data_IF_396185898530
#
_entry.id   IF_396185898530
#
_cell.length_a   1.000
_cell.length_b   1.000
_cell.length_c   1.000
_cell.angle_alpha   90.00
_cell.angle_beta   90.00
_cell.angle_gamma   90.00
#
_symmetry.space_group_name_H-M   'P 1'
#
loop_
_entity.id
_entity.type
_entity.pdbx_description
1 polymer ?
#
# COMPACT_ATOMS: atom_id res chain seq x y z
N UNK A 1 26.00 -24.58 -5.92
CA UNK A 1 26.22 -23.33 -4.34
C UNK A 1 26.10 -21.90 -4.69
N UNK A 2 26.73 -21.12 -5.39
CA UNK A 2 26.58 -20.32 -6.00
C UNK A 2 25.33 -19.04 -5.88
N UNK A 3 24.31 -19.76 -6.41
CA UNK A 3 22.76 -19.29 -6.36
C UNK A 3 22.76 -19.38 -4.79
N UNK A 4 22.56 -20.31 -4.31
CA UNK A 4 22.44 -20.69 -2.33
C UNK A 4 22.43 -19.50 -2.24
N UNK A 5 23.96 -19.52 -2.20
CA UNK A 5 24.92 -18.10 -1.59
C UNK A 5 24.42 -16.65 -1.78
N UNK A 6 24.21 -16.74 -2.92
CA UNK A 6 23.73 -15.04 -3.88
C UNK A 6 22.00 -15.00 -3.21
N UNK A 7 21.05 -16.01 -2.86
CA UNK A 7 19.94 -15.71 -1.94
C UNK A 7 20.07 -15.69 -0.74
N UNK A 8 20.73 -16.37 -0.16
CA UNK A 8 21.15 -16.17 1.16
C UNK A 8 21.42 -15.02 1.60
N UNK A 9 22.71 -14.28 0.92
CA UNK A 9 23.08 -13.12 0.92
C UNK A 9 21.74 -11.73 0.91
N UNK A 10 20.94 -11.87 -0.32
CA UNK A 10 19.55 -11.19 -0.67
C UNK A 10 18.78 -11.34 0.59
N UNK A 11 18.54 -12.95 0.97
CA UNK A 11 17.59 -12.89 1.89
C UNK A 11 18.28 -11.82 3.50
N UNK A 12 19.31 -12.05 3.28
CA UNK A 12 20.42 -11.37 5.02
C UNK A 12 19.93 -9.74 5.08
N UNK A 13 20.74 -9.50 3.27
CA UNK A 13 20.28 -7.99 3.30
C UNK A 13 18.73 -7.37 3.68
N UNK A 14 18.34 -8.14 3.20
CA UNK A 14 16.50 -7.90 3.13
C UNK A 14 15.82 -8.01 4.46
N UNK A 15 16.52 -8.66 4.92
CA UNK A 15 16.02 -8.63 6.66
C UNK A 15 16.55 -7.60 7.36
N UNK A 16 18.21 -7.15 7.02
CA UNK A 16 18.42 -6.16 7.82
C UNK A 16 17.99 -5.28 7.22
N UNK A 17 17.61 -4.56 6.07
CA UNK A 17 16.60 -3.93 5.67
C UNK A 17 15.39 -3.55 6.59
N UNK A 18 14.48 -4.66 6.83
CA UNK A 18 13.29 -4.38 7.89
C UNK A 18 13.85 -4.02 8.75
N UNK A 19 14.62 -4.88 9.42
CA UNK A 19 14.99 -4.23 10.41
C UNK A 19 15.81 -2.92 11.29
N UNK A 20 16.32 -2.44 10.12
CA UNK A 20 16.53 -0.87 9.56
C UNK A 20 15.41 -0.13 9.73
N UNK A 21 14.45 -0.32 8.74
CA UNK A 21 13.37 0.58 9.16
C UNK A 21 12.16 0.01 10.51
N UNK A 22 12.14 -0.40 10.87
CA UNK A 22 11.51 -0.78 12.13
C UNK A 22 12.28 -0.42 13.65
N UNK A 23 14.06 -0.31 13.66
CA UNK A 23 14.36 0.97 14.10
C UNK A 23 14.47 2.48 14.19
N UNK A 24 14.70 2.51 12.63
CA UNK A 24 14.39 4.06 12.50
C UNK A 24 12.87 4.33 12.69
N UNK A 25 11.89 3.72 12.28
CA UNK A 25 10.55 4.15 12.88
C UNK A 25 10.64 4.38 14.54
N UNK A 26 11.12 3.35 15.06
CA UNK A 26 10.69 3.56 16.73
C UNK A 26 11.48 4.57 17.64
N UNK A 27 13.00 4.77 16.69
CA UNK A 27 13.75 5.79 17.02
C UNK A 27 13.03 7.05 17.24
N UNK A 28 12.75 7.48 15.74
CA UNK A 28 12.16 8.23 15.70
C UNK A 28 10.95 8.79 15.73
N UNK A 29 9.60 7.81 16.78
CA UNK A 29 9.11 7.95 17.77
C UNK A 29 9.29 8.86 18.94
N UNK A 30 10.38 7.41 19.52
CA UNK A 30 10.75 7.90 20.67
C UNK A 30 11.54 8.91 20.69
N UNK A 31 12.52 9.26 20.10
CA UNK A 31 13.28 10.83 19.73
C UNK A 31 12.29 12.12 19.78
N UNK A 32 11.35 12.22 18.78
CA UNK A 32 10.46 13.11 18.77
C UNK A 32 9.94 13.38 20.02
N UNK A 33 9.90 12.72 21.01
CA UNK A 33 9.12 12.66 22.67
C UNK A 33 7.61 12.50 22.14
N UNK A 34 6.79 12.24 20.90
CA UNK A 34 5.91 11.70 20.07
C UNK A 34 5.08 10.54 20.80
N UNK A 35 5.58 9.18 20.83
CA UNK A 35 5.53 8.43 21.62
C UNK A 35 5.05 8.34 22.88
N UNK A 36 6.16 9.07 24.01
CA UNK A 36 5.89 9.53 25.16
C UNK A 36 4.36 10.40 25.26
N UNK A 37 4.24 11.33 24.75
CA UNK A 37 2.69 12.24 24.63
C UNK A 37 1.80 11.39 24.07
N UNK A 38 1.72 10.33 23.52
CA UNK A 38 0.79 9.34 22.84
C UNK A 38 0.01 8.77 24.31
N UNK A 39 1.03 7.98 25.00
CA UNK A 39 1.30 7.65 26.14
C UNK A 39 0.59 8.36 27.10
N UNK A 40 1.05 9.55 27.54
CA UNK A 40 0.75 10.24 28.36
C UNK A 40 -0.58 11.42 28.35
N UNK A 41 -1.23 10.98 26.97
CA UNK A 41 -2.38 11.20 27.02
C UNK A 41 -3.32 10.48 27.25
N UNK A 42 -3.16 9.02 26.76
CA UNK A 42 -3.88 7.83 27.40
C UNK A 42 -4.05 7.80 28.65
N UNK A 43 -2.66 7.92 29.24
CA UNK A 43 -3.12 7.79 30.80
C UNK A 43 -3.65 9.11 31.20
N UNK A 44 -3.74 10.46 30.67
CA UNK A 44 -4.38 11.39 31.11
C UNK A 44 -6.44 10.76 30.99
N UNK A 45 -6.55 10.48 29.58
CA UNK A 45 -7.96 9.99 29.29
C UNK A 45 -8.33 8.28 30.72
N UNK A 46 -7.82 7.61 30.13
CA UNK A 46 -7.71 6.85 31.50
C UNK A 46 -8.18 7.28 33.34
N UNK A 47 -7.29 7.89 33.67
CA UNK A 47 -7.56 8.50 35.34
C UNK A 47 -8.65 9.42 35.23
N UNK A 48 -9.27 9.89 34.19
CA UNK A 48 -10.35 11.16 33.80
C UNK A 48 -11.63 10.26 34.06
N UNK A 49 -11.51 8.92 33.35
CA UNK A 49 -12.18 8.46 33.57
C UNK A 49 -12.39 7.44 34.87
N UNK A 50 -11.62 7.25 35.49
CA UNK A 50 -11.24 6.65 37.06
C UNK A 50 -11.61 7.63 37.81
N UNK A 51 -11.35 8.59 37.32
CA UNK A 51 -11.71 9.76 38.37
C UNK A 51 -13.60 10.52 38.37
N UNK A 52 -14.48 10.12 37.51
CA UNK A 52 -15.61 10.17 37.26
C UNK A 52 -16.01 9.26 37.81
N UNK A 53 -16.06 7.97 38.10
CA UNK A 53 -16.32 6.92 38.75
C UNK A 53 -16.41 6.80 39.98
N UNK A 54 -15.08 7.19 40.43
CA UNK A 54 -14.61 7.43 42.23
C UNK A 54 -15.30 8.83 42.70
N UNK A 55 -15.48 9.75 41.72
CA UNK A 55 -16.05 10.68 42.31
C UNK A 55 -17.34 10.82 43.03
N UNK A 56 -18.52 9.51 42.25
CA UNK A 56 -19.41 9.31 42.96
C UNK A 56 -19.43 8.90 44.31
N UNK A 57 -18.23 8.12 44.70
CA UNK A 57 -17.80 7.47 45.66
C UNK A 57 -17.30 7.46 46.50
N UNK A 58 -16.42 8.56 46.58
CA UNK A 58 -15.09 9.37 47.51
C UNK A 58 -15.62 10.60 47.50
N UNK A 59 -16.27 11.03 48.57
CA UNK A 59 -16.88 12.12 49.07
C UNK A 59 -15.90 13.19 49.04
N UNK A 60 -14.45 12.63 50.24
CA UNK A 60 -13.43 13.61 50.29
C UNK A 60 -12.73 13.88 49.58
N UNK A 61 -12.43 14.92 48.86
CA UNK A 61 -11.54 15.87 47.89
C UNK A 61 -10.06 15.34 48.02
N UNK A 62 -9.26 15.80 49.20
CA UNK A 62 -8.07 15.28 49.51
C UNK A 62 -7.79 13.61 49.35
N UNK A 63 -8.75 12.96 49.58
CA UNK A 63 -8.90 11.68 49.51
C UNK A 63 -8.54 10.95 47.49
N UNK A 64 -9.80 11.49 47.56
CA UNK A 64 -10.04 11.42 46.05
C UNK A 64 -8.71 12.00 45.14
N UNK A 65 -8.00 12.75 45.08
CA UNK A 65 -6.81 13.28 44.89
C UNK A 65 -5.78 12.36 45.02
N UNK A 66 -5.64 11.94 46.10
CA UNK A 66 -4.26 10.93 46.68
C UNK A 66 -4.42 9.78 46.09
N UNK A 67 -5.56 9.07 45.67
CA UNK A 67 -6.16 7.88 44.99
C UNK A 67 -6.12 8.00 43.48
N UNK A 68 -6.36 9.07 43.06
CA UNK A 68 -5.86 9.24 41.36
C UNK A 68 -4.68 9.50 41.16
N UNK A 69 -3.81 10.56 42.33
CA UNK A 69 -2.33 10.11 41.92
C UNK A 69 -1.53 9.15 41.76
N UNK A 70 -1.92 8.45 42.94
CA UNK A 70 -1.53 6.63 43.03
C UNK A 70 -1.71 6.03 41.61
N UNK A 71 -3.03 5.93 41.31
CA UNK A 71 -2.93 5.37 40.58
C UNK A 71 -2.73 5.93 38.74
N UNK A 72 -2.18 7.55 38.80
CA UNK A 72 -1.57 7.96 37.65
C UNK A 72 -0.68 7.33 37.68
N UNK A 73 0.60 7.32 38.81
CA UNK A 73 1.81 6.91 38.85
C UNK A 73 2.17 5.13 38.81
N UNK A 74 1.21 4.32 38.59
CA UNK A 74 0.88 2.96 38.52
C UNK A 74 0.76 2.62 36.97
N UNK A 75 -0.25 3.84 36.24
CA UNK A 75 -0.46 3.55 34.99
C UNK A 75 1.08 4.18 33.96
N UNK A 76 1.55 4.82 34.50
CA UNK A 76 2.91 5.90 33.65
C UNK A 76 4.13 4.65 34.26
N UNK A 77 3.93 3.60 35.36
CA UNK A 77 4.74 2.80 35.23
C UNK A 77 4.33 1.62 34.49
N UNK A 78 2.89 2.07 34.30
CA UNK A 78 3.04 0.19 33.23
C UNK A 78 3.26 0.55 32.20
N UNK A 79 2.67 1.59 31.95
CA UNK A 79 2.97 2.38 30.24
C UNK A 79 4.61 2.27 29.64
N UNK A 80 5.57 2.54 30.99
CA UNK A 80 7.07 2.96 30.98
C UNK A 80 7.31 3.93 31.08
N UNK A 81 6.59 5.07 31.14
CA UNK A 81 7.02 6.42 31.28
C UNK A 81 7.81 6.71 32.27
N UNK A 82 8.04 6.17 33.36
CA UNK A 82 8.73 6.61 33.99
C UNK A 82 10.40 6.12 33.57
N UNK A 83 10.80 5.51 32.58
CA UNK A 83 12.04 5.06 31.99
C UNK A 83 12.29 5.67 30.53
N UNK A 84 13.28 6.25 30.51
CA UNK A 84 13.86 6.28 28.94
C UNK A 84 13.15 5.92 27.89
N UNK A 85 12.49 6.56 26.88
CA UNK A 85 12.05 5.77 25.79
C UNK A 85 12.80 4.60 24.72
N UNK A 86 13.94 4.74 24.86
CA UNK A 86 15.25 3.92 24.60
C UNK A 86 14.71 2.52 25.05
N UNK A 87 14.46 2.45 26.85
CA UNK A 87 14.77 1.07 26.98
C UNK A 87 12.91 0.38 26.31
N UNK A 88 12.45 1.04 26.35
CA UNK A 88 11.65 -0.09 25.16
C UNK A 88 11.50 -0.78 24.00
N UNK A 89 12.69 -0.19 23.60
CA UNK A 89 12.83 -0.52 22.20
C UNK A 89 13.24 -2.24 21.26
N UNK A 90 13.68 -2.54 22.41
CA UNK A 90 14.51 -3.99 21.95
C UNK A 90 12.84 -4.70 22.50
N UNK A 91 12.17 -4.64 23.48
CA UNK A 91 11.21 -5.54 23.20
C UNK A 91 10.11 -5.00 22.16
N UNK A 92 9.71 -3.58 21.56
CA UNK A 92 9.08 -3.44 20.77
C UNK A 92 9.16 -4.08 19.39
N UNK A 93 10.48 -4.12 19.06
CA UNK A 93 11.59 -4.64 17.96
C UNK A 93 10.68 -6.23 17.73
N UNK A 94 11.59 -7.18 18.61
CA UNK A 94 11.05 -8.40 19.41
C UNK A 94 10.10 -8.57 18.99
N UNK A 95 8.96 -7.97 19.64
CA UNK A 95 7.62 -8.29 19.70
C UNK A 95 6.93 -8.34 18.09
N UNK A 96 7.34 -6.97 17.23
CA UNK A 96 7.01 -6.95 15.83
C UNK A 96 7.44 -8.11 14.70
N UNK A 97 8.99 -8.46 15.57
CA UNK A 97 9.45 -9.52 14.71
C UNK A 97 8.68 -10.51 14.86
N UNK A 98 8.55 -10.91 16.17
CA UNK A 98 7.25 -12.39 16.19
C UNK A 98 5.95 -12.23 15.74
N UNK A 99 5.58 -11.29 14.85
CA UNK A 99 4.52 -11.13 14.74
C UNK A 99 3.59 -11.03 15.80
N UNK A 100 3.71 -10.90 17.19
CA UNK A 100 3.12 -9.82 18.08
C UNK A 100 2.82 -8.97 18.08
N UNK A 101 2.25 -8.32 16.91
CA UNK A 101 1.56 -6.92 16.64
C UNK A 101 0.86 -6.04 17.90
N UNK A 102 0.42 -6.86 19.18
CA UNK A 102 -0.04 -6.34 20.23
C UNK A 102 -1.82 -5.60 19.56
N UNK A 103 -2.62 -5.11 20.92
CA UNK A 103 -3.71 -4.32 20.43
C UNK A 103 -3.23 -3.04 19.98
N UNK A 104 -4.77 -3.09 19.32
CA UNK A 104 -5.23 -1.46 18.99
C UNK A 104 -5.93 -0.73 19.93
N UNK A 105 -5.60 0.00 20.40
CA UNK A 105 -6.23 0.90 21.45
C UNK A 105 -7.53 1.45 20.95
N UNK A 106 -7.53 2.49 19.64
CA UNK A 106 -8.76 3.24 19.41
C UNK A 106 -9.64 2.22 18.04
N UNK A 107 -8.83 1.54 17.66
CA UNK A 107 -9.46 0.34 16.45
C UNK A 107 -9.44 -1.05 16.72
N UNK A 108 -10.60 -1.04 15.61
CA UNK A 108 -11.19 -3.02 16.66
C UNK A 108 -11.69 -3.28 14.62
N UNK A 109 -11.74 -4.73 14.90
CA UNK A 109 -12.33 -5.52 13.79
C UNK A 109 -14.02 -5.00 13.29
N UNK A 110 -14.38 -5.67 12.92
CA UNK A 110 -15.95 -5.37 12.48
C UNK A 110 -16.80 -6.41 13.94
N UNK A 111 -16.20 -7.23 13.96
CA UNK A 111 -16.51 -8.41 15.80
C UNK A 111 -16.14 -7.46 16.72
N UNK A 112 -15.24 -6.59 16.73
CA UNK A 112 -15.22 -6.01 18.13
C UNK A 112 -13.48 -6.71 18.34
N UNK A 113 -12.96 -7.25 17.29
CA UNK A 113 -11.51 -7.63 18.27
C UNK A 113 -10.57 -6.34 18.19
N UNK A 114 -9.85 -5.96 19.26
CA UNK A 114 -8.72 -4.97 19.06
C UNK A 114 -7.28 -5.54 18.60
N UNK A 115 -6.96 -6.78 18.44
CA UNK A 115 -6.09 -7.56 18.03
C UNK A 115 -5.54 -6.97 16.60
N UNK A 116 -4.06 -6.27 16.73
CA UNK A 116 -3.63 -5.70 15.04
C UNK A 116 -3.79 -6.56 14.11
N UNK A 117 -3.38 -7.72 14.25
CA UNK A 117 -3.20 -8.40 13.43
C UNK A 117 -4.04 -8.97 13.22
N UNK A 118 -5.39 -9.31 13.66
CA UNK A 118 -6.92 -9.76 13.35
C UNK A 118 -7.55 -8.26 12.84
N UNK A 119 -7.27 -7.10 12.39
CA UNK A 119 -7.69 -5.91 11.95
C UNK A 119 -6.71 -5.77 10.79
N UNK A 120 -5.94 -5.65 10.40
CA UNK A 120 -4.81 -6.78 9.36
C UNK A 120 -5.22 -6.89 8.37
N UNK A 121 -5.58 -8.46 9.04
CA UNK A 121 -5.87 -8.96 7.95
C UNK A 121 -7.45 -8.93 7.28
N UNK A 122 -8.48 -8.39 8.07
CA UNK A 122 -9.61 -8.01 8.05
C UNK A 122 -9.69 -6.86 6.52
N UNK A 123 -8.42 -5.74 6.92
CA UNK A 123 -8.27 -5.20 5.79
C UNK A 123 -7.28 -5.33 4.64
N UNK A 124 -6.54 -6.17 4.88
CA UNK A 124 -5.23 -6.42 3.62
C UNK A 124 -6.28 -6.98 2.22
N UNK A 125 -6.86 -7.73 2.19
CA UNK A 125 -7.69 -8.15 1.09
C UNK A 125 -8.91 -7.35 0.45
N UNK A 126 -8.78 -6.36 1.05
CA UNK A 126 -10.10 -4.89 0.37
C UNK A 126 -8.63 -4.26 -0.31
N UNK A 127 -7.82 -4.07 0.11
CA UNK A 127 -6.58 -3.41 -0.64
C UNK A 127 -6.49 -4.22 -1.99
N UNK A 128 -5.99 -5.25 -1.39
CA UNK A 128 -5.47 -6.40 -2.68
C UNK A 128 -6.24 -6.43 -3.55
N UNK A 129 -7.60 -6.74 -3.58
CA UNK A 129 -8.82 -6.47 -4.50
C UNK A 129 -8.94 -5.38 -5.34
N UNK A 130 -8.64 -4.09 -4.70
CA UNK A 130 -8.97 -2.70 -5.36
C UNK A 130 -7.72 -2.66 -6.72
N UNK A 131 -6.58 -2.56 -5.74
CA UNK A 131 -5.16 -2.08 -6.30
C UNK A 131 -5.20 -3.00 -6.89
N UNK A 132 -5.07 -4.56 -7.12
CA UNK A 132 -4.76 -5.37 -8.04
C UNK A 132 -5.69 -5.62 -9.55
N UNK A 133 -6.90 -5.10 -8.92
CA UNK A 133 -7.97 -4.96 -10.18
C UNK A 133 -7.44 -4.25 -11.49
N UNK A 134 -7.12 -3.01 -10.61
CA UNK A 134 -6.97 -2.13 -11.10
C UNK A 134 -5.52 -2.17 -11.80
N UNK A 135 -4.37 -2.81 -11.33
CA UNK A 135 -3.29 -3.15 -12.05
C UNK A 135 -3.72 -3.86 -13.43
N UNK A 136 -4.18 -4.91 -13.50
CA UNK A 136 -4.60 -5.93 -13.95
C UNK A 136 -5.36 -4.87 -15.22
N UNK A 137 -5.91 -4.08 -14.84
CA UNK A 137 -7.02 -3.56 -16.48
C UNK A 137 -6.62 -2.38 -17.17
N UNK A 138 -5.20 -2.15 -16.14
CA UNK A 138 -4.20 -1.14 -16.74
C UNK A 138 -3.49 -1.42 -17.33
N UNK A 139 -2.80 -3.11 -17.26
CA UNK A 139 -1.51 -3.70 -18.09
C UNK A 139 -2.52 -4.26 -19.69
N UNK A 140 -3.63 -4.77 -19.17
CA UNK A 140 -4.31 -5.24 -20.29
C UNK A 140 -4.87 -3.83 -21.55
N UNK A 141 -4.47 -2.92 -21.06
CA UNK A 141 -4.84 -1.51 -22.00
C UNK A 141 -3.21 -1.01 -22.22
N UNK A 142 -2.66 -0.78 -21.06
CA UNK A 142 -1.28 -0.07 -21.41
C UNK A 142 -0.26 -0.64 -22.69
N UNK A 143 -0.51 -2.35 -22.24
CA UNK A 143 1.09 -2.50 -23.17
C UNK A 143 0.44 -2.86 -24.39
N UNK A 144 -0.71 -3.19 -24.48
CA UNK A 144 -1.43 -3.33 -25.98
C UNK A 144 -0.93 -2.12 -27.19
N UNK A 145 -1.61 -1.56 -26.74
CA UNK A 145 -1.63 0.32 -26.46
C UNK A 145 0.06 0.92 -27.08
N UNK A 146 0.92 0.46 -25.84
CA UNK A 146 2.14 1.28 -25.96
C UNK A 146 3.02 0.08 -27.06
N UNK A 147 2.73 -0.86 -27.29
CA UNK A 147 3.53 -1.73 -28.40
C UNK A 147 2.65 -0.91 -29.57
N UNK A 148 1.08 -1.10 -30.12
CA UNK A 148 0.66 0.02 -31.12
C UNK A 148 1.10 1.41 -31.53
N UNK A 149 1.52 2.16 -30.60
CA UNK A 149 2.00 3.42 -30.78
C UNK A 149 3.45 3.14 -31.41
N UNK A 150 4.59 2.56 -30.64
CA UNK A 150 5.45 2.15 -31.06
C UNK A 150 5.81 1.88 -32.77
N UNK A 151 4.72 1.46 -33.71
CA UNK A 151 4.54 1.07 -34.85
C UNK A 151 3.66 2.24 -35.49
N UNK A 152 3.30 3.53 -35.08
CA UNK A 152 2.87 4.57 -35.62
C UNK A 152 3.16 5.98 -35.09
N UNK A 153 4.73 5.65 -35.22
CA UNK A 153 5.42 7.27 -34.38
C UNK A 153 5.21 8.32 -35.16
N UNK A 154 4.62 9.56 -34.62
CA UNK A 154 4.20 11.17 -35.03
C UNK A 154 2.69 11.43 -35.36
N UNK A 155 2.00 9.59 -35.42
CA UNK A 155 0.36 9.71 -35.97
C UNK A 155 -0.03 11.05 -34.74
N UNK A 156 -1.40 10.97 -35.01
CA UNK A 156 -2.37 11.85 -34.31
C UNK A 156 -2.73 11.11 -33.16
N UNK A 157 -2.89 9.43 -32.99
CA UNK A 157 -3.22 8.86 -31.88
C UNK A 157 -2.19 9.00 -31.01
N UNK A 158 -1.15 8.77 -31.36
CA UNK A 158 0.31 8.77 -30.76
C UNK A 158 0.83 10.00 -30.20
N UNK A 159 0.56 11.30 -30.59
CA UNK A 159 0.96 12.73 -30.14
C UNK A 159 -0.59 12.70 -28.93
N UNK A 160 -1.89 12.09 -29.16
CA UNK A 160 -2.78 12.34 -28.19
C UNK A 160 -2.53 11.83 -26.94
N UNK A 161 -2.01 9.95 -27.53
CA UNK A 161 -2.10 9.47 -26.10
C UNK A 161 -0.49 9.80 -25.10
N UNK A 162 0.76 10.68 -26.22
CA UNK A 162 1.69 11.22 -25.51
C UNK A 162 0.90 12.26 -24.26
N UNK A 163 0.24 12.59 -24.89
CA UNK A 163 -0.08 14.47 -24.11
C UNK A 163 -0.86 13.69 -22.78
N UNK A 164 -2.12 12.73 -23.39
CA UNK A 164 -2.54 11.78 -22.19
C UNK A 164 -1.71 11.05 -21.27
N UNK A 165 -0.82 10.40 -21.78
CA UNK A 165 0.09 9.95 -20.83
C UNK A 165 0.43 10.91 -19.70
N UNK A 166 1.53 12.15 -20.35
CA UNK A 166 2.09 13.17 -19.48
C UNK A 166 1.26 13.97 -18.43
N UNK A 167 -0.23 13.89 -19.02
CA UNK A 167 -0.61 14.96 -17.82
C UNK A 167 -1.71 12.98 -17.24
N UNK A 168 -1.72 12.10 -17.18
CA UNK A 168 -1.89 10.60 -16.25
C UNK A 168 -0.97 10.70 -15.04
N UNK A 169 0.90 11.13 -15.78
CA UNK A 169 1.50 11.08 -14.69
C UNK A 169 1.79 11.92 -13.79
N UNK A 170 0.82 13.42 -14.50
CA UNK A 170 1.46 14.33 -13.27
C UNK A 170 -0.02 14.89 -11.81
N UNK A 171 -1.05 14.41 -12.70
CA UNK A 171 -2.00 14.43 -12.11
C UNK A 171 -2.20 13.36 -10.64
N UNK A 172 -2.08 13.53 -9.43
CA UNK A 172 -2.24 13.24 -8.25
C UNK A 172 -3.40 12.25 -7.83
N UNK A 173 -3.52 10.87 -8.01
CA UNK A 173 -4.55 9.87 -8.14
C UNK A 173 -5.83 10.23 -6.82
N UNK A 174 -5.17 10.90 -5.71
CA UNK A 174 -6.92 11.42 -4.97
C UNK A 174 -7.15 12.33 -5.65
N UNK A 175 -6.82 13.36 -6.09
CA UNK A 175 -7.07 14.59 -6.77
C UNK A 175 -8.29 14.13 -7.85
N UNK A 176 -7.88 13.28 -8.89
CA UNK A 176 -8.26 12.60 -9.83
C UNK A 176 -9.67 11.95 -9.43
N UNK A 177 -9.52 11.38 -8.05
CA UNK A 177 -10.46 10.87 -7.72
C UNK A 177 -11.27 11.64 -7.01
N UNK A 178 -11.84 12.73 -6.51
CA UNK A 178 -12.30 13.58 -6.23
C UNK A 178 -13.15 14.07 -7.30
N UNK A 179 -12.52 14.53 -8.59
CA UNK A 179 -13.26 14.71 -9.92
C UNK A 179 -13.73 13.58 -10.14
N UNK A 180 -13.47 12.67 -10.19
CA UNK A 180 -14.76 11.17 -10.60
C UNK A 180 -15.71 11.39 -9.56
N UNK A 181 -15.53 11.65 -8.25
CA UNK A 181 -16.68 11.00 -7.25
C UNK A 181 -17.71 12.51 -8.21
N UNK A 182 -16.89 13.62 -8.36
CA UNK A 182 -17.78 14.81 -8.24
C UNK A 182 -18.55 14.82 -10.07
N UNK A 183 -18.17 14.12 -10.58
CA UNK A 183 -18.44 14.13 -12.12
C UNK A 183 -19.72 12.74 -12.03
N UNK A 184 -19.36 11.43 -11.74
CA UNK A 184 -20.45 10.35 -12.07
C UNK A 184 -21.03 10.25 -10.77
N UNK A 185 -20.70 10.38 -9.53
CA UNK A 185 -21.55 10.14 -8.40
C UNK A 185 -22.39 10.77 -7.99
N UNK A 186 -21.76 12.56 -8.18
CA UNK A 186 -22.51 13.61 -7.30
C UNK A 186 -23.12 14.17 -8.74
N UNK A 187 -22.89 14.59 -9.52
CA UNK A 187 -23.58 15.17 -11.15
C UNK A 187 -24.19 14.14 -11.73
N UNK A 188 -23.81 12.99 -12.34
CA UNK A 188 -24.71 12.22 -13.37
C UNK A 188 -25.16 11.03 -12.36
N UNK A 189 -24.59 10.92 -11.04
CA UNK A 189 -25.81 10.04 -9.90
C UNK A 189 -25.49 8.60 -10.24
N UNK A 190 -25.01 8.09 -11.44
CA UNK A 190 -24.62 6.96 -11.60
C UNK A 190 -24.10 5.78 -10.98
N UNK A 191 -23.06 6.23 -10.48
CA UNK A 191 -22.04 5.28 -9.42
C UNK A 191 -21.82 5.69 -8.08
N UNK A 192 -21.72 5.13 -7.00
CA UNK A 192 -21.68 5.54 -5.68
C UNK A 192 -20.37 6.51 -5.18
N UNK A 193 -20.71 7.19 -5.06
CA UNK A 193 -19.09 7.78 -4.35
C UNK A 193 -18.41 7.41 -3.28
N UNK A 194 -18.35 6.21 -2.54
CA UNK A 194 -17.45 5.84 -1.72
C UNK A 194 -18.62 4.14 -0.75
N UNK A 195 -17.55 4.12 -0.61
CA UNK A 195 -17.79 2.73 0.61
C UNK A 195 -17.76 1.24 -0.43
N UNK A 196 -17.71 0.10 0.34
CA UNK A 196 -17.87 -1.04 -0.52
C UNK A 196 -18.60 -1.45 -0.81
N UNK A 197 -19.97 -1.33 -0.24
CA UNK A 197 -21.27 -1.76 0.13
C UNK A 197 -22.16 -0.66 0.40
N UNK A 198 -23.54 -0.58 -0.73
CA UNK A 198 -24.94 0.18 0.14
C UNK A 198 -24.82 -0.55 1.34
N UNK A 199 -25.71 0.78 1.50
CA UNK A 199 -26.08 0.88 3.21
C UNK A 199 -27.68 1.34 2.87
N UNK A 200 -28.74 -0.47 3.71
CA UNK A 200 -28.10 -1.68 4.47
C UNK A 200 -27.09 -2.76 2.89
N UNK A 201 -26.11 -3.21 3.70
CA UNK A 201 -25.66 -3.78 2.45
C UNK A 201 -26.64 -5.20 1.90
N UNK A 202 -26.75 -5.35 0.80
CA UNK A 202 -27.63 -6.72 0.00
C UNK A 202 -27.38 -8.26 0.85
N UNK A 203 -28.42 -8.53 1.11
CA UNK A 203 -28.64 -10.02 1.61
C UNK A 203 -28.24 -11.14 0.25
N UNK A 204 -27.29 -12.12 0.86
CA UNK A 204 -27.18 -12.92 -0.22
C UNK A 204 -25.75 -12.94 -0.80
N UNK A 205 -25.33 -14.02 -0.90
CA UNK A 205 -23.33 -13.69 -1.64
C UNK A 205 -23.58 -13.02 -2.88
N UNK A 206 -24.69 -13.83 -3.95
CA UNK A 206 -24.27 -12.98 -5.40
C UNK A 206 -25.36 -11.20 -5.35
N UNK A 207 -26.07 -11.55 -4.39
CA UNK A 207 -26.32 -9.72 -4.42
C UNK A 207 -25.12 -8.84 -3.85
N UNK A 208 -24.73 -9.37 -2.88
CA UNK A 208 -23.38 -8.73 -2.48
C UNK A 208 -22.01 -8.72 -3.22
N UNK A 209 -21.80 -9.62 -3.75
CA UNK A 209 -20.50 -9.66 -4.60
C UNK A 209 -20.79 -8.41 -5.99
N UNK A 210 -22.30 -8.84 -6.49
CA UNK A 210 -22.42 -7.81 -7.91
C UNK A 210 -22.20 -5.97 -7.10
N UNK A 211 -22.85 -5.84 -5.72
CA UNK A 211 -22.82 -4.86 -4.60
C UNK A 211 -21.03 -4.05 -4.82
N UNK A 212 -20.43 -5.37 -4.48
CA UNK A 212 -19.36 -5.07 -4.00
C UNK A 212 -18.33 -4.88 -5.33
N UNK A 213 -18.63 -5.13 -6.80
CA UNK A 213 -18.57 -5.06 -7.84
C UNK A 213 -18.68 -4.04 -8.70
N UNK A 214 -19.88 -3.20 -8.35
CA UNK A 214 -20.67 -1.79 -8.51
C UNK A 214 -20.08 -0.79 -7.85
N UNK A 215 -19.71 -0.86 -6.42
CA UNK A 215 -18.74 0.19 -6.15
C UNK A 215 -17.31 0.02 -6.22
N UNK A 216 -16.63 -1.11 -6.51
CA UNK A 216 -14.97 -0.91 -6.97
C UNK A 216 -14.95 -0.17 -8.51
N UNK A 217 -16.26 -0.45 -9.10
CA UNK A 217 -16.05 0.10 -10.79
C UNK A 217 -14.99 2.06 -10.66
N UNK A 218 -15.90 2.78 -9.58
CA UNK A 218 -15.38 4.33 -9.82
C UNK A 218 -13.74 4.19 -9.36
N UNK A 219 -13.45 3.74 -8.21
CA UNK A 219 -11.87 3.69 -7.59
C UNK A 219 -11.25 2.68 -8.58
N UNK A 220 -11.42 1.66 -9.63
CA UNK A 220 -10.58 1.25 -10.20
C UNK A 220 -10.42 1.86 -11.75
N UNK A 221 -11.72 2.72 -12.01
CA UNK A 221 -11.53 3.36 -13.51
C UNK A 221 -10.49 4.80 -13.28
N UNK A 222 -10.71 5.17 -11.78
CA UNK A 222 -9.66 6.37 -11.51
C UNK A 222 -8.32 5.98 -11.54
N UNK A 223 -7.82 4.93 -10.82
CA UNK A 223 -6.70 4.38 -10.54
C UNK A 223 -5.75 4.02 -12.19
N UNK A 224 -6.72 3.24 -12.69
CA UNK A 224 -6.59 2.98 -14.32
C UNK A 224 -6.47 4.14 -14.74
N UNK A 225 -7.04 5.25 -14.94
CA UNK A 225 -6.88 6.49 -15.74
C UNK A 225 -5.53 7.11 -15.23
N UNK A 226 -4.93 7.14 -14.08
CA UNK A 226 -4.34 7.67 -13.21
C UNK A 226 -2.79 6.48 -13.93
N UNK A 227 -2.38 5.44 -13.92
CA UNK A 227 -1.81 4.50 -14.12
C UNK A 227 -1.43 4.06 -15.95
N UNK A 228 -2.24 3.98 -16.91
CA UNK A 228 -2.51 3.47 -17.51
C UNK A 228 -1.54 4.73 -18.69
N UNK A 229 -1.34 5.30 -18.46
CA UNK A 229 -0.37 6.84 -19.30
C UNK A 229 0.98 6.42 -19.24
N UNK A 230 1.68 6.43 -17.60
CA UNK A 230 3.04 5.61 -17.76
C UNK A 230 2.97 4.26 -18.59
N UNK A 231 2.15 3.65 -18.10
CA UNK A 231 2.11 2.05 -18.58
C UNK A 231 2.87 1.98 -20.10
N UNK A 232 1.52 2.73 -21.18
CA UNK A 232 1.51 3.73 -22.33
C UNK A 232 3.01 3.93 -22.53
N UNK A 233 3.43 5.10 -22.26
CA UNK A 233 4.59 5.25 -22.52
C UNK A 233 5.77 4.79 -22.62
N UNK A 234 5.96 3.87 -21.48
CA UNK A 234 7.11 3.18 -20.88
C UNK A 234 7.14 1.69 -21.98
N UNK A 235 6.30 1.07 -22.40
CA UNK A 235 5.99 0.06 -23.27
C UNK A 235 6.43 0.54 -24.70
N UNK A 236 5.49 1.83 -25.06
CA UNK A 236 6.07 2.18 -26.37
C UNK A 236 7.56 2.52 -26.77
N UNK A 237 7.99 3.85 -25.05
CA UNK A 237 10.08 3.78 -25.26
C UNK A 237 10.66 2.64 -25.64
N UNK A 238 10.11 1.65 -24.60
CA UNK A 238 11.26 0.31 -24.58
C UNK A 238 11.10 -0.28 -25.95
N UNK A 239 9.57 -0.62 -26.63
CA UNK A 239 9.92 -1.07 -27.88
C UNK A 239 10.15 -0.44 -29.11
N UNK A 240 10.23 0.95 -28.80
CA UNK A 240 10.81 1.95 -30.19
C UNK A 240 12.13 1.87 -30.02
N UNK A 241 12.81 1.73 -29.06
CA UNK A 241 14.37 1.66 -28.26
C UNK A 241 14.30 0.62 -29.15
N UNK A 242 13.89 -0.74 -28.70
CA UNK A 242 14.52 -2.27 -29.19
C UNK A 242 14.24 -2.06 -30.97
N UNK A 243 12.93 -1.56 -31.43
CA UNK A 243 13.59 -1.76 -32.76
C UNK A 243 14.01 -0.99 -33.65
N UNK A 244 14.90 -0.11 -33.33
CA UNK A 244 16.00 0.92 -33.94
C UNK A 244 17.66 0.09 -33.46
N UNK A 245 17.84 -1.21 -32.76
CA UNK A 245 18.91 -1.98 -32.81
C UNK A 245 19.12 -2.79 -34.02
N UNK A 246 20.73 -2.74 -34.09
CA UNK A 246 20.90 -3.53 -35.66
C UNK A 246 20.78 -4.90 -35.78
N UNK A 247 20.20 -5.43 -34.73
CA UNK A 247 19.75 -6.75 -35.01
C UNK A 247 18.65 -7.25 -35.29
N UNK A 248 17.29 -5.64 -35.42
CA UNK A 248 16.27 -5.70 -35.73
C UNK A 248 16.18 -5.57 -37.42
N UNK A 249 17.26 -4.36 -37.77
CA UNK A 249 17.98 -3.87 -39.22
C UNK A 249 17.92 -5.17 -39.54
N UNK A 250 18.43 -6.18 -39.02
CA UNK A 250 19.62 -6.94 -39.48
C UNK A 250 18.55 -8.17 -40.13
N UNK A 251 17.39 -8.11 -39.36
CA UNK A 251 16.14 -8.82 -39.65
C UNK A 251 15.15 -8.89 -40.59
N UNK A 252 15.03 -7.43 -40.40
CA UNK A 252 14.64 -6.59 -42.08
C UNK A 252 15.38 -6.95 -43.01
N UNK A 253 16.19 -6.71 -43.05
CA UNK A 253 17.17 -6.91 -44.31
C UNK A 253 17.24 -8.29 -45.00
N UNK A 254 17.19 -9.50 -44.23
CA UNK A 254 16.60 -10.95 -44.35
C UNK A 254 15.45 -11.07 -45.35
N UNK A 255 14.57 -10.57 -44.57
CA UNK A 255 13.11 -9.98 -45.39
C UNK A 255 11.92 -10.66 -44.89
N UNK A 256 12.41 -10.65 -43.17
CA UNK A 256 11.35 -11.69 -42.55
C UNK A 256 10.20 -10.70 -42.44
N UNK A 257 9.34 -10.95 -42.50
CA UNK A 257 8.11 -10.77 -42.19
C UNK A 257 8.04 -9.62 -41.06
N UNK A 258 7.04 -8.35 -41.38
CA UNK A 258 7.60 -7.27 -40.03
C UNK A 258 6.50 -7.91 -38.66
N UNK A 259 5.56 -8.82 -38.87
CA UNK A 259 4.88 -9.49 -37.84
C UNK A 259 5.77 -10.22 -36.99
N UNK A 260 7.05 -11.49 -37.69
CA UNK A 260 7.66 -11.93 -37.47
C UNK A 260 9.05 -10.80 -36.61
N UNK A 261 9.82 -9.85 -37.31
CA UNK A 261 10.13 -8.85 -36.59
C UNK A 261 9.67 -8.45 -35.61
N UNK A 262 8.40 -8.16 -35.29
CA UNK A 262 7.96 -7.49 -34.32
C UNK A 262 7.69 -8.57 -32.78
N UNK A 263 7.48 -9.57 -32.89
CA UNK A 263 6.89 -10.64 -32.28
C UNK A 263 8.31 -11.65 -31.56
N UNK A 264 9.63 -11.50 -32.93
CA UNK A 264 10.52 -12.64 -32.40
C UNK A 264 11.69 -11.74 -31.94
N UNK A 265 11.96 -10.21 -32.93
CA UNK A 265 12.92 -9.31 -32.82
C UNK A 265 12.99 -8.23 -31.35
N UNK A 266 11.65 -7.77 -31.49
CA UNK A 266 11.63 -6.16 -30.88
C UNK A 266 11.40 -6.96 -29.50
N UNK A 267 9.65 -7.87 -29.37
CA UNK A 267 9.18 -7.56 -28.06
C UNK A 267 9.35 -9.05 -27.66
N UNK A 268 10.45 -9.50 -28.12
CA UNK A 268 11.09 -11.08 -26.95
C UNK A 268 12.17 -10.06 -26.50
N UNK A 269 13.14 -8.97 -26.86
CA UNK A 269 14.15 -8.14 -26.53
C UNK A 269 13.25 -7.26 -25.08
N UNK A 270 12.20 -6.60 -26.00
CA UNK A 270 11.66 -5.58 -24.93
C UNK A 270 11.07 -5.93 -24.05
N UNK A 271 10.46 -7.22 -23.67
CA UNK A 271 9.81 -7.92 -22.96
C UNK A 271 10.24 -8.03 -21.48
N UNK A 272 11.67 -8.06 -21.19
CA UNK A 272 12.54 -8.28 -19.76
C UNK A 272 12.06 -6.92 -18.79
N UNK A 273 12.48 -5.97 -19.78
CA UNK A 273 12.12 -4.59 -19.15
C UNK A 273 10.74 -3.87 -18.41
N UNK A 274 9.79 -4.39 -19.42
CA UNK A 274 8.23 -4.18 -19.67
C UNK A 274 7.98 -5.48 -18.14
N UNK A 275 7.99 -6.49 -18.30
CA UNK A 275 7.93 -7.62 -17.74
C UNK A 275 8.42 -6.95 -15.85
N UNK A 276 9.82 -6.49 -15.63
CA UNK A 276 10.49 -5.97 -14.54
C UNK A 276 9.44 -4.87 -13.91
N UNK A 277 8.95 -3.85 -14.47
CA UNK A 277 7.73 -2.50 -14.55
C UNK A 277 6.63 -3.36 -13.84
N UNK A 278 6.32 -4.36 -14.89
CA UNK A 278 4.80 -4.83 -14.40
C UNK A 278 5.02 -5.70 -13.01
N UNK A 279 5.93 -6.47 -12.67
CA UNK A 279 6.55 -7.25 -11.12
C UNK A 279 6.55 -5.88 -10.01
N UNK A 280 7.30 -4.93 -10.02
CA UNK A 280 7.38 -3.98 -9.38
C UNK A 280 6.41 -3.17 -9.16
N UNK A 281 5.39 -2.84 -10.22
CA UNK A 281 3.65 -2.52 -10.15
C UNK A 281 2.53 -3.74 -9.24
N UNK A 282 3.34 -4.63 -9.14
CA UNK A 282 2.38 -5.44 -8.41
C UNK A 282 2.88 -5.53 -6.93
N UNK A 283 3.96 -5.34 -6.59
CA UNK A 283 4.58 -5.38 -4.90
C UNK A 283 3.72 -4.11 -4.76
N UNK A 284 3.20 -2.56 -5.67
CA UNK A 284 2.39 -1.61 -5.27
C UNK A 284 1.47 -1.93 -4.97
N UNK A 285 0.58 -2.71 -5.45
CA UNK A 285 -0.85 -2.93 -4.95
C UNK A 285 -1.29 -3.41 -3.37
N UNK A 286 0.00 -3.89 -3.36
CA UNK A 286 -0.90 -4.76 -1.54
C UNK A 286 0.07 -3.56 -0.78
N UNK A 287 0.60 -2.49 -1.10
CA UNK A 287 0.94 -1.25 -0.20
C UNK A 287 -0.15 -0.44 -0.08
N UNK A 288 -0.81 -0.29 -1.35
CA UNK A 288 -2.26 0.39 -1.18
C UNK A 288 -2.05 2.25 -1.55
N UNK A 289 -3.36 2.33 -0.93
CA UNK A 289 -2.90 4.05 -1.20
C UNK A 289 -3.45 4.54 -0.49
N UNK A 290 -3.04 5.76 0.80
CA UNK A 290 -3.76 6.04 1.93
C UNK A 290 -4.83 6.87 1.70
N UNK A 291 -4.66 8.04 0.87
CA UNK A 291 -5.44 9.08 -0.09
C UNK A 291 -6.65 8.32 -0.96
N UNK A 292 -6.07 7.42 -1.90
CA UNK A 292 -7.22 7.05 -2.46
C UNK A 292 -7.94 6.18 -1.95
N UNK A 293 -7.93 5.14 -0.90
CA UNK A 293 -8.67 4.43 -0.19
C UNK A 293 -9.34 5.70 1.07
N UNK A 294 -8.90 6.51 1.34
CA UNK A 294 -9.86 7.53 2.21
C UNK A 294 -10.83 8.14 1.48
N UNK A 295 -10.22 9.10 -0.01
CA UNK A 295 -11.05 9.55 -0.55
C UNK A 295 -12.69 8.76 -1.21
N UNK A 296 -12.27 7.49 -1.28
CA UNK A 296 -13.46 6.36 -1.96
C UNK A 296 -13.94 5.83 -0.36
N UNK A 297 -13.64 6.15 0.65
CA UNK A 297 -14.37 5.28 1.81
C UNK A 297 -13.96 3.86 1.78
N UNK A 298 -13.06 3.46 1.30
CA UNK A 298 -12.51 2.15 1.17
C UNK A 298 -12.13 1.40 2.23
N UNK A 299 -12.61 0.41 2.30
CA UNK A 299 -11.89 -0.18 4.26
C UNK A 299 -10.72 -1.03 3.65
N UNK A 300 -9.08 -0.60 3.19
CA UNK A 300 -8.38 -1.27 3.04
C UNK A 300 -7.20 -0.59 3.82
N UNK A 301 -6.32 -0.61 3.88
CA UNK A 301 -4.52 -1.20 4.49
C UNK A 301 -4.68 0.27 4.65
N UNK A 302 -4.44 1.33 3.71
CA UNK A 302 -4.00 2.62 3.45
C UNK A 302 -5.04 3.45 4.11
N UNK A 303 -6.39 3.59 4.39
CA UNK A 303 -7.30 3.73 5.15
C UNK A 303 -7.37 3.67 6.45
N UNK A 304 -6.61 2.21 7.06
CA UNK A 304 -6.64 1.53 8.52
C UNK A 304 -5.23 2.77 9.18
N UNK A 305 -4.39 2.78 8.14
CA UNK A 305 -3.41 3.76 8.81
C UNK A 305 -3.51 4.83 8.73
N UNK A 306 -4.73 5.51 7.89
CA UNK A 306 -5.30 7.08 8.16
C UNK A 306 -5.81 7.20 9.48
N UNK A 307 -7.00 6.05 9.51
CA UNK A 307 -7.84 6.14 10.81
C UNK A 307 -6.88 5.78 12.05
N UNK A 308 -5.48 5.41 12.29
CA UNK A 308 -4.55 4.84 13.28
C UNK A 308 -3.75 6.26 13.21
N UNK A 309 -3.87 7.39 12.64
CA UNK A 309 -2.76 8.81 12.79
C UNK A 309 -4.53 9.75 13.07
N UNK A 310 -5.18 9.76 12.73
CA UNK A 310 -6.41 10.22 12.99
C UNK A 310 -6.50 10.51 14.42
N UNK A 311 -7.22 11.95 15.01
CA UNK A 311 -7.84 12.33 15.95
C UNK A 311 -5.86 11.65 17.66
N UNK A 312 -6.96 10.91 18.09
CA UNK A 312 -5.46 10.09 19.35
C UNK A 312 -4.78 9.18 18.04
N UNK A 313 -3.55 9.21 17.97
CA UNK A 313 -2.72 8.76 17.28
C UNK A 313 -3.16 6.96 17.74
N UNK A 314 -3.02 5.97 17.06
CA UNK A 314 -2.66 4.61 17.49
C UNK A 314 -1.67 4.19 17.40
N UNK A 315 -0.46 4.40 18.27
CA UNK A 315 1.18 4.48 17.96
C UNK A 315 1.00 2.39 17.60
N UNK A 316 0.37 1.50 18.44
CA UNK A 316 0.91 0.17 17.72
C UNK A 316 0.53 -0.07 16.60
N UNK A 317 -0.64 0.70 16.21
CA UNK A 317 -1.41 0.09 15.13
C UNK A 317 -0.22 0.80 13.70
N UNK A 318 0.14 2.17 13.97
CA UNK A 318 1.36 2.73 13.11
C UNK A 318 2.58 1.67 13.22
N UNK A 319 2.87 1.06 13.87
CA UNK A 319 4.29 0.46 14.03
C UNK A 319 3.77 -1.28 13.23
N UNK A 320 2.91 -1.37 13.60
CA UNK A 320 2.34 -3.02 12.96
C UNK A 320 2.23 -2.68 11.51
N UNK A 321 1.50 -1.44 11.05
CA UNK A 321 0.97 -1.20 9.65
C UNK A 321 2.55 -1.02 9.13
N UNK A 322 3.42 -0.60 9.52
CA UNK A 322 4.36 -0.10 9.13
C UNK A 322 5.10 -1.33 8.85
N UNK A 323 5.33 -2.18 10.12
CA UNK A 323 6.18 -3.56 9.94
C UNK A 323 5.30 -4.15 8.47
N UNK A 324 4.42 -4.53 8.36
CA UNK A 324 3.46 -5.51 8.04
C UNK A 324 4.05 -4.90 5.99
N UNK A 325 3.48 -3.58 6.17
CA UNK A 325 4.05 -3.00 4.95
C UNK A 325 5.49 -3.39 4.30
N UNK A 326 6.61 -2.87 5.27
CA UNK A 326 7.69 -3.96 5.23
C UNK A 326 8.22 -4.75 4.62
N UNK A 327 7.68 -5.94 5.28
CA UNK A 327 7.43 -7.13 5.29
C UNK A 327 7.08 -7.52 3.73
N UNK A 328 5.90 -7.18 3.35
CA UNK A 328 5.47 -7.11 2.36
C UNK A 328 6.10 -6.78 1.14
N UNK A 329 6.61 -5.63 1.05
CA UNK A 329 7.61 -5.06 0.35
C UNK A 329 8.64 -5.80 -0.26
N UNK A 330 9.69 -6.25 0.85
CA UNK A 330 10.72 -7.30 1.41
C UNK A 330 10.66 -8.60 0.74
N UNK A 331 9.57 -9.18 0.92
CA UNK A 331 8.99 -10.56 0.38
C UNK A 331 8.70 -10.55 -1.08
N UNK A 332 8.06 -9.47 -1.41
CA UNK A 332 7.72 -9.01 -2.58
C UNK A 332 8.94 -8.75 -3.89
N UNK A 333 9.85 -8.35 -3.26
CA UNK A 333 11.20 -7.96 -3.93
C UNK A 333 11.97 -9.45 -3.51
N UNK A 334 11.92 -10.18 -2.69
CA UNK A 334 12.71 -11.20 -2.67
C UNK A 334 12.60 -12.27 -3.83
N UNK A 335 10.62 -12.65 -3.92
CA UNK A 335 10.27 -13.13 -5.18
C UNK A 335 10.48 -12.97 -6.03
N UNK A 336 10.65 -11.67 -6.65
CA UNK A 336 11.18 -10.47 -8.09
C UNK A 336 12.15 -11.26 -8.42
N UNK A 337 13.40 -11.10 -7.50
CA UNK A 337 14.63 -11.58 -7.75
C UNK A 337 15.24 -12.75 -7.92
N UNK A 338 14.26 -14.00 -7.04
CA UNK A 338 14.03 -15.17 -7.61
C UNK A 338 13.72 -15.73 -8.82
N UNK A 339 12.43 -14.62 -9.11
CA UNK A 339 11.96 -14.86 -10.43
C UNK A 339 12.58 -14.33 -11.78
N UNK A 340 13.31 -13.16 -11.62
CA UNK A 340 14.67 -12.55 -12.48
C UNK A 340 15.38 -13.69 -12.76
N UNK A 341 16.21 -14.52 -11.48
CA UNK A 341 17.05 -15.40 -11.59
C UNK A 341 16.46 -16.57 -12.67
N UNK A 342 15.50 -17.23 -12.40
CA UNK A 342 14.64 -18.21 -13.58
C UNK A 342 14.10 -17.68 -14.95
N UNK A 343 14.14 -16.77 -14.95
CA UNK A 343 13.26 -15.68 -16.12
C UNK A 343 14.83 -15.20 -17.41
N UNK A 344 15.69 -14.89 -16.81
CA UNK A 344 17.04 -13.88 -17.26
C UNK A 344 18.10 -15.31 -16.81
N UNK A 345 18.51 -15.82 -17.70
CA UNK A 345 19.89 -17.02 -17.75
C UNK A 345 20.80 -15.82 -17.82
N UNK A 346 20.38 -15.39 -18.47
CA UNK A 346 22.17 -14.17 -18.71
C UNK A 346 22.44 -13.02 -17.01
N UNK A 347 21.30 -13.18 -16.29
CA UNK A 347 22.32 -12.65 -14.70
C UNK A 347 22.40 -13.90 -14.37
N UNK A 348 23.19 -15.08 -14.29
CA UNK A 348 24.21 -15.93 -14.13
C UNK A 348 25.75 -15.54 -13.76
N UNK A 349 26.07 -14.97 -12.51
CA UNK A 349 27.42 -14.34 -12.56
C UNK A 349 28.20 -15.52 -11.56
#
# INVERSE_FOLDING_TARGET
MALLRLLAIRALTMGLVLVTVLFLLVVILGATGYSDLILRNIVREEIRFIRQGMAETIRDPAELERVIERLRQEREIFYGLDKPWYTRLPEMIVRVLTLDLGEARTLQTTRGSPRISEIILERLPNTILLFTTAWLVYILIGIPLGVYLSTRVGGRIDRALSVFSSVSYAVPTWWLALFMIMIFAISLRILPSGGMYSSPPPEGGMARFLDLAYHTILPVITLVLAAVGPVIYNTRTLTLTTAQEDHVTYARAKGLAERAVMGRHILRVAAPPIVTGLLLGLTGTIAGGILTETVFNWRGMGRLYWDALRGTPDEAVIIGLTFIYTLIYVLARFILEVLYLVLDPRVRY
#
